data_IF_280414115204
#
_entry.id   IF_280414115204
#
_cell.length_a   1.000
_cell.length_b   1.000
_cell.length_c   1.000
_cell.angle_alpha   90.00
_cell.angle_beta   90.00
_cell.angle_gamma   90.00
#
_symmetry.space_group_name_H-M   'P 1'
#
loop_
_entity.id
_entity.type
_entity.pdbx_description
1 polymer ?
#
# COMPACT_ATOMS: atom_id res chain seq x y z
N UNK A 1 -13.71 0.22 -8.53
CA UNK A 1 -15.14 -0.84 -9.58
C UNK A 1 -14.46 -2.05 -9.80
N UNK A 2 -15.16 -3.30 -9.26
CA UNK A 2 -14.50 -4.35 -9.25
C UNK A 2 -15.28 -5.43 -10.84
N UNK A 3 -14.70 -6.16 -11.65
CA UNK A 3 -15.56 -7.28 -12.60
C UNK A 3 -14.97 -8.35 -12.21
N UNK A 4 -16.20 -9.33 -12.00
CA UNK A 4 -15.93 -10.85 -12.10
C UNK A 4 -15.90 -11.36 -13.33
N UNK A 5 -14.80 -12.33 -13.82
CA UNK A 5 -15.19 -13.17 -14.87
C UNK A 5 -16.50 -14.69 -14.45
N UNK A 6 -16.87 -14.77 -15.08
CA UNK A 6 -18.01 -15.87 -15.10
C UNK A 6 -17.42 -17.16 -15.52
N UNK A 7 -18.47 -18.29 -15.35
CA UNK A 7 -17.98 -19.72 -16.15
C UNK A 7 -17.72 -19.62 -17.64
N UNK A 8 -18.92 -19.14 -18.31
CA UNK A 8 -18.65 -18.62 -19.82
C UNK A 8 -17.61 -17.71 -20.60
N UNK A 9 -16.53 -16.94 -19.16
CA UNK A 9 -15.68 -16.16 -19.78
C UNK A 9 -16.22 -15.46 -20.07
N UNK A 10 -17.10 -14.89 -19.76
CA UNK A 10 -17.27 -13.23 -19.83
C UNK A 10 -17.75 -12.14 -17.84
N UNK A 11 -16.73 -11.33 -18.69
CA UNK A 11 -17.14 -10.27 -17.16
C UNK A 11 -17.96 -9.46 -17.35
N UNK A 12 -18.52 -9.61 -16.00
CA UNK A 12 -19.83 -8.77 -15.57
C UNK A 12 -19.34 -7.89 -14.21
N UNK A 13 -20.14 -7.16 -14.45
CA UNK A 13 -19.61 -5.84 -13.30
C UNK A 13 -20.23 -6.53 -11.80
N UNK A 14 -19.18 -6.16 -10.95
CA UNK A 14 -19.72 -7.22 -9.26
C UNK A 14 -19.94 -6.19 -8.38
N UNK A 15 -19.02 -5.03 -8.18
CA UNK A 15 -19.32 -3.88 -7.28
C UNK A 15 -18.26 -2.65 -7.26
N UNK A 16 -18.48 -1.82 -6.34
CA UNK A 16 -17.90 -0.38 -6.31
C UNK A 16 -17.78 -0.30 -5.10
N UNK A 17 -16.23 -0.60 -4.73
CA UNK A 17 -15.34 -0.21 -2.81
C UNK A 17 -14.86 1.24 -3.04
N UNK A 18 -15.06 1.76 -1.89
CA UNK A 18 -14.16 3.45 -1.92
C UNK A 18 -14.94 4.70 -2.82
N UNK A 19 -16.19 4.51 -3.44
CA UNK A 19 -16.91 5.42 -3.86
C UNK A 19 -16.29 7.11 -3.28
N UNK A 20 -16.19 7.76 -4.23
CA UNK A 20 -15.42 9.42 -4.26
C UNK A 20 -13.89 9.60 -3.55
N UNK A 21 -13.29 8.12 -3.23
CA UNK A 21 -12.10 8.24 -2.54
C UNK A 21 -11.13 7.75 -3.74
N UNK A 22 -10.14 8.75 -4.30
CA UNK A 22 -8.83 8.13 -4.82
C UNK A 22 -7.82 7.04 -4.83
N UNK A 23 -8.15 5.83 -5.01
CA UNK A 23 -7.66 4.31 -5.20
C UNK A 23 -6.30 4.41 -5.95
N UNK A 24 -5.27 4.99 -4.86
CA UNK A 24 -3.86 4.75 -5.59
C UNK A 24 -3.28 3.30 -6.73
N UNK A 25 -3.34 2.32 -5.75
CA UNK A 25 -3.03 1.19 -6.26
C UNK A 25 -4.31 0.20 -5.33
N UNK A 26 -5.15 -0.77 -6.51
CA UNK A 26 -5.29 -2.08 -5.99
C UNK A 26 -4.88 -3.20 -6.37
N UNK A 27 -4.35 -4.13 -5.61
CA UNK A 27 -3.95 -5.32 -5.96
C UNK A 27 -4.44 -6.37 -5.64
N UNK A 28 -4.17 -7.75 -5.91
CA UNK A 28 -4.36 -8.84 -5.24
C UNK A 28 -3.09 -9.75 -4.79
N UNK A 29 -2.87 -10.14 -3.70
CA UNK A 29 -1.24 -10.94 -3.34
C UNK A 29 -2.24 -12.65 -3.48
N UNK A 30 -1.67 -13.46 -4.61
CA UNK A 30 -2.45 -14.51 -4.72
C UNK A 30 -1.66 -15.65 -3.67
N UNK A 31 -0.62 -15.25 -3.23
CA UNK A 31 0.22 -16.25 -2.03
C UNK A 31 -1.11 -16.42 -0.36
N UNK A 32 -0.98 -15.19 0.26
CA UNK A 32 -2.17 -15.14 1.17
C UNK A 32 -3.08 -15.11 0.75
N UNK A 33 -4.16 -14.64 -0.77
CA UNK A 33 -5.31 -14.51 -1.63
C UNK A 33 -6.41 -13.16 -0.57
N UNK A 34 -4.82 -11.96 -0.28
CA UNK A 34 -6.03 -10.41 0.10
C UNK A 34 -5.73 -9.76 -0.92
N UNK A 35 -6.66 -8.86 -0.44
CA UNK A 35 -6.92 -7.74 -1.82
C UNK A 35 -6.14 -6.52 -0.84
N UNK A 36 -5.41 -5.99 -1.49
CA UNK A 36 -4.86 -4.46 -1.27
C UNK A 36 -5.60 -3.45 -1.96
N UNK A 37 -5.84 -2.20 -0.78
CA UNK A 37 -6.60 -1.14 -1.43
C UNK A 37 -5.47 -0.13 -1.06
N UNK A 38 -4.99 0.80 -1.53
CA UNK A 38 -3.90 2.05 -0.79
C UNK A 38 -4.79 3.12 -1.78
N UNK A 39 -4.95 4.08 -0.81
CA UNK A 39 -6.10 5.09 -0.62
C UNK A 39 -5.15 6.54 -0.75
N UNK A 40 -5.68 7.90 -1.32
CA UNK A 40 -5.54 9.11 -1.31
C UNK A 40 -6.93 9.79 -0.49
N UNK A 41 -6.69 10.26 1.04
CA UNK A 41 -8.10 10.65 1.63
C UNK A 41 -8.02 12.18 1.36
N UNK A 42 -6.94 12.94 0.78
CA UNK A 42 -6.56 14.16 0.54
C UNK A 42 -6.34 14.55 2.03
N UNK A 43 -6.97 15.46 2.48
CA UNK A 43 -6.58 16.32 3.62
C UNK A 43 -6.47 15.55 4.82
N UNK A 44 -7.40 14.50 4.55
CA UNK A 44 -6.91 12.91 5.83
C UNK A 44 -6.08 11.85 5.68
N UNK A 45 -5.46 12.36 4.43
CA UNK A 45 -3.64 11.13 4.32
C UNK A 45 -3.95 10.32 3.89
N UNK A 46 -2.92 9.09 3.66
CA UNK A 46 -2.45 8.02 2.83
C UNK A 46 -3.44 7.05 3.47
N UNK A 47 -4.19 6.26 3.17
CA UNK A 47 -4.87 4.85 3.82
C UNK A 47 -4.38 3.63 3.05
N UNK A 48 -4.32 2.58 4.10
CA UNK A 48 -3.89 1.40 3.57
C UNK A 48 -5.23 0.40 4.09
N UNK A 49 -5.62 -0.46 2.89
CA UNK A 49 -6.85 -1.24 3.28
C UNK A 49 -6.45 -2.44 2.82
N UNK A 50 -6.91 -3.98 3.54
CA UNK A 50 -6.56 -4.79 3.17
C UNK A 50 -8.18 -5.66 3.26
N UNK A 51 -8.36 -6.49 2.45
CA UNK A 51 -9.58 -7.71 2.29
C UNK A 51 -9.37 -8.85 2.01
N UNK A 52 -9.65 -9.79 2.82
CA UNK A 52 -9.90 -11.03 2.17
C UNK A 52 -10.44 -11.88 0.92
N UNK A 53 -11.78 -11.13 0.74
CA UNK A 53 -12.80 -11.63 -0.45
C UNK A 53 -12.87 -10.30 -1.55
N UNK A 54 -12.26 -8.97 -1.04
CA UNK A 54 -12.49 -7.99 -2.15
C UNK A 54 -13.86 -6.89 -1.42
N UNK A 55 -14.38 -7.05 -0.36
CA UNK A 55 -15.91 -6.68 0.09
C UNK A 55 -15.76 -5.80 1.35
N UNK A 56 -14.82 -6.70 2.39
CA UNK A 56 -14.84 -6.49 4.10
C UNK A 56 -13.55 -6.11 3.96
N UNK A 57 -13.51 -4.95 4.23
CA UNK A 57 -12.15 -4.11 3.79
C UNK A 57 -11.81 -3.15 5.61
N UNK A 58 -10.47 -3.98 6.05
CA UNK A 58 -10.08 -3.65 7.32
C UNK A 58 -9.12 -2.48 7.03
N UNK A 59 -9.10 -1.35 7.33
CA UNK A 59 -8.33 0.18 7.61
C UNK A 59 -6.99 -0.46 8.30
N UNK A 60 -5.84 -0.31 7.84
CA UNK A 60 -4.76 -0.46 8.96
C UNK A 60 -3.82 0.71 8.94
N UNK A 61 -3.03 0.86 9.71
CA UNK A 61 -1.75 1.53 9.47
C UNK A 61 -1.07 2.24 8.58
N UNK A 62 -1.20 3.17 7.78
CA UNK A 62 -0.47 3.52 6.87
C UNK A 62 1.17 3.76 7.17
N UNK A 63 2.37 3.85 5.91
CA UNK A 63 3.51 3.88 6.30
C UNK A 63 3.53 5.46 6.54
N UNK A 64 4.30 5.56 7.82
CA UNK A 64 4.78 6.89 8.67
C UNK A 64 6.23 6.81 8.71
N UNK A 65 6.89 8.25 8.18
CA UNK A 65 8.40 8.44 8.78
C UNK A 65 8.70 8.26 10.18
N UNK A 66 10.28 8.01 10.42
CA UNK A 66 10.18 8.18 12.08
C UNK A 66 10.35 9.46 12.25
N UNK A 67 9.94 10.52 13.32
CA UNK A 67 10.18 11.71 13.72
C UNK A 67 11.94 11.81 13.44
N UNK A 68 10.90 13.22 13.21
CA UNK A 68 13.44 13.70 12.74
C UNK A 68 13.61 13.37 11.51
N UNK A 69 13.08 12.42 10.58
CA UNK A 69 13.53 11.63 9.28
C UNK A 69 13.00 13.32 8.40
N UNK A 70 14.36 13.32 7.71
CA UNK A 70 13.68 14.16 6.52
C UNK A 70 14.44 14.08 4.63
N UNK A 71 13.77 14.59 4.10
CA UNK A 71 14.55 14.36 2.81
C UNK A 71 15.42 14.59 2.16
N UNK A 72 15.68 16.01 2.88
CA UNK A 72 16.77 16.81 2.45
C UNK A 72 17.44 17.57 3.73
N UNK A 73 18.43 18.28 4.06
CA UNK A 73 18.42 19.24 5.38
C UNK A 73 17.12 20.37 5.71
N UNK A 74 16.48 20.39 6.89
CA UNK A 74 15.67 21.10 7.22
C UNK A 74 14.46 20.67 6.26
N UNK A 75 14.39 19.77 6.30
CA UNK A 75 13.14 19.46 5.21
C UNK A 75 12.34 18.54 5.83
N UNK A 76 11.16 18.42 6.54
CA UNK A 76 10.90 16.90 7.21
C UNK A 76 10.12 16.28 6.09
N UNK A 77 10.55 14.70 6.18
CA UNK A 77 9.62 14.12 5.39
C UNK A 77 8.24 13.64 6.06
N UNK A 78 7.30 13.42 5.02
CA UNK A 78 5.90 12.83 5.54
C UNK A 78 5.62 12.55 4.34
N UNK A 79 4.42 11.37 4.73
CA UNK A 79 3.93 10.39 3.83
C UNK A 79 2.67 11.13 3.03
N UNK A 80 2.96 11.48 1.85
CA UNK A 80 1.70 13.10 0.83
C UNK A 80 0.70 11.50 0.19
N UNK A 81 1.88 10.56 -0.35
CA UNK A 81 1.10 9.41 -1.06
C UNK A 81 2.01 7.99 -1.52
N UNK A 82 0.83 7.15 -1.10
CA UNK A 82 1.23 5.85 -1.85
C UNK A 82 1.45 5.21 -3.54
N UNK A 83 2.71 4.91 -3.64
CA UNK A 83 2.79 5.16 -5.20
C UNK A 83 2.97 3.77 -5.91
N UNK A 84 3.73 2.65 -4.74
CA UNK A 84 4.17 1.49 -5.64
C UNK A 84 3.83 0.52 -4.00
N UNK A 85 3.08 -0.46 -4.78
CA UNK A 85 3.07 -1.90 -3.53
C UNK A 85 3.65 -3.05 -3.98
N UNK A 86 4.12 -3.78 -3.23
CA UNK A 86 4.65 -5.30 -3.83
C UNK A 86 4.84 -6.13 -2.76
N UNK A 87 3.84 -7.61 -3.25
CA UNK A 87 4.39 -8.84 -1.88
C UNK A 87 5.74 -9.62 -1.78
N UNK A 88 6.00 -10.21 -0.75
CA UNK A 88 6.93 -10.98 -0.75
C UNK A 88 7.54 -11.67 -1.37
N UNK A 89 6.17 -12.66 -2.00
CA UNK A 89 6.03 -13.97 -2.85
C UNK A 89 6.36 -14.99 -1.89
N UNK A 90 6.42 -16.30 -1.96
CA UNK A 90 6.11 -17.38 -1.93
C UNK A 90 6.83 -17.38 -0.30
N UNK A 91 8.21 -17.12 -0.44
CA UNK A 91 9.22 -17.62 0.23
C UNK A 91 9.07 -16.65 1.30
N UNK A 92 8.00 -15.45 1.39
CA UNK A 92 7.68 -14.46 2.61
C UNK A 92 6.22 -14.02 2.52
N UNK A 93 5.82 -15.24 2.73
CA UNK A 93 4.04 -15.03 2.89
C UNK A 93 3.57 -13.91 4.04
N UNK A 94 2.95 -12.83 3.28
CA UNK A 94 2.33 -11.89 4.27
C UNK A 94 3.28 -10.75 5.15
N UNK A 95 4.53 -10.60 3.73
CA UNK A 95 5.14 -9.58 3.85
C UNK A 95 5.06 -8.59 2.50
N UNK A 96 4.85 -7.02 3.10
CA UNK A 96 4.55 -6.18 1.77
C UNK A 96 5.38 -5.19 1.74
N UNK A 97 5.79 -4.71 0.54
CA UNK A 97 6.44 -3.43 0.30
C UNK A 97 5.33 -2.44 0.01
N UNK A 98 5.68 -0.54 0.25
CA UNK A 98 4.72 0.37 0.12
C UNK A 98 5.68 1.15 -0.31
N UNK A 99 6.41 1.83 -1.75
CA UNK A 99 6.64 2.97 -1.82
C UNK A 99 5.80 3.94 -1.95
N UNK A 100 6.17 5.12 -1.12
CA UNK A 100 5.60 6.34 -0.90
C UNK A 100 6.41 7.58 -1.73
N UNK A 101 5.64 8.59 -1.93
CA UNK A 101 6.06 10.31 -1.96
C UNK A 101 6.22 10.72 -0.64
N UNK A 102 7.49 11.35 -0.44
CA UNK A 102 8.62 11.50 -0.95
C UNK A 102 9.04 10.03 -1.36
N UNK A 103 9.99 9.65 -1.70
CA UNK A 103 10.69 8.37 -2.01
C UNK A 103 11.17 7.45 -1.00
N UNK A 104 10.41 7.14 -0.22
CA UNK A 104 10.86 5.93 1.06
C UNK A 104 10.21 4.31 0.46
N UNK A 105 10.49 3.63 0.90
CA UNK A 105 10.05 2.12 0.69
C UNK A 105 9.99 1.61 1.79
N UNK A 106 8.85 1.09 2.56
CA UNK A 106 8.58 1.08 3.79
C UNK A 106 8.22 -0.52 3.70
N UNK A 107 7.96 -1.32 4.75
CA UNK A 107 8.46 -3.00 4.93
C UNK A 107 7.43 -2.95 5.65
N UNK A 108 6.43 -4.29 5.56
CA UNK A 108 5.78 -5.05 6.52
C UNK A 108 6.27 -6.27 6.26
N UNK A 109 6.12 -6.45 7.90
CA UNK A 109 6.42 -8.48 7.73
C UNK A 109 5.21 -8.88 8.75
N UNK A 110 3.91 -8.05 9.10
CA UNK A 110 3.11 -8.88 9.77
C UNK A 110 1.55 -8.78 9.21
N UNK A 111 1.79 -9.08 7.80
CA UNK A 111 0.48 -8.71 6.74
C UNK A 111 -0.20 -7.51 7.14
N UNK A 112 1.20 -6.06 6.94
CA UNK A 112 0.71 -4.81 7.00
C UNK A 112 -0.09 -4.29 8.42
N UNK A 113 0.08 -5.14 9.04
CA UNK A 113 -0.24 -4.61 10.63
C UNK A 113 0.62 -3.28 10.78
N UNK A 114 1.86 -2.95 10.95
CA UNK A 114 2.88 -2.52 11.23
C UNK A 114 3.67 -1.95 9.58
N UNK A 115 4.60 -1.02 9.60
CA UNK A 115 5.35 -0.82 8.57
C UNK A 115 6.64 -0.15 8.83
N UNK A 116 8.09 -0.57 8.49
CA UNK A 116 8.85 -0.31 8.87
C UNK A 116 10.16 0.73 7.87
N UNK A 117 10.37 1.79 7.89
CA UNK A 117 11.48 2.44 6.64
C UNK A 117 12.42 1.41 6.37
N UNK A 118 12.51 1.67 4.73
CA UNK A 118 13.71 0.65 4.77
C UNK A 118 15.19 1.44 4.53
N UNK A 119 15.65 1.57 6.16
CA UNK A 119 16.90 2.43 6.22
C UNK A 119 17.71 2.20 5.08
N UNK A 120 18.16 1.20 4.88
CA UNK A 120 19.23 1.24 3.95
C UNK A 120 18.77 1.35 2.68
N UNK A 121 17.63 1.84 2.26
CA UNK A 121 17.82 2.33 0.79
C UNK A 121 17.59 3.50 0.90
N UNK A 122 16.79 4.36 2.28
CA UNK A 122 16.76 5.62 2.71
C UNK A 122 18.10 6.26 2.93
N UNK A 123 18.87 5.82 3.45
CA UNK A 123 20.39 6.27 3.88
C UNK A 123 21.30 5.80 2.92
N UNK A 124 21.02 5.56 1.34
CA UNK A 124 22.03 4.91 0.51
C UNK A 124 22.45 6.25 -0.14
N UNK A 125 24.08 6.18 -0.32
CA UNK A 125 24.78 7.34 -0.55
C UNK A 125 24.54 7.66 -2.07
N UNK A 126 23.97 7.05 -2.98
CA UNK A 126 23.57 7.21 -3.72
C UNK A 126 22.05 8.42 -4.67
N UNK A 127 21.01 8.23 -3.42
CA UNK A 127 20.21 8.84 -2.94
C UNK A 127 20.73 10.09 -3.12
N UNK A 128 19.46 11.32 -3.93
CA UNK A 128 19.73 12.32 -5.07
C UNK A 128 19.50 13.37 -3.54
#
# INVERSE_FOLDING_TARGET
>A
ITYRRNGSGQWAYSDVQFLGVPVTIATYDPVTGTHWALLDHGHWGCKVHRSPNGTDWEELEAPKYPEGTEVKEGVPAATRYLWAFAAGGTERAGEVFIGTEPGGVFRSTDNGNSFQLNEPLWNNPTRP
#
